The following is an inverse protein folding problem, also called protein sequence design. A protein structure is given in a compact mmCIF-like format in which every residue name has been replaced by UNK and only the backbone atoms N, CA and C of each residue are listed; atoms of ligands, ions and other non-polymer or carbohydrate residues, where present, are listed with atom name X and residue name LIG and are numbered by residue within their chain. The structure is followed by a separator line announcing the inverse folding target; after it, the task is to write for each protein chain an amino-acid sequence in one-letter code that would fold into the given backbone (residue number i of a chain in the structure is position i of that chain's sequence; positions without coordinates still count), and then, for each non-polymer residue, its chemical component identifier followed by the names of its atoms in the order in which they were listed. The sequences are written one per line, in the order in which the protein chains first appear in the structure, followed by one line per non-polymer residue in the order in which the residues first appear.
data_IF_791983287413
#
_entry.id   IF_791983287413
#
_cell.length_a   1.000
_cell.length_b   1.000
_cell.length_c   1.000
_cell.angle_alpha   90.00
_cell.angle_beta   90.00
_cell.angle_gamma   90.00
#
_symmetry.space_group_name_H-M   'P 1'
#
loop_
_entity.id
_entity.type
_entity.pdbx_description
1 polymer ?
#
# COMPACT_ATOMS: atom_id res chain seq x y z
N UNK A 1 87.22 -40.58 2.96
CA UNK A 1 85.95 -40.12 3.90
C UNK A 1 85.46 -38.82 3.49
N UNK A 2 83.86 -38.48 3.01
CA UNK A 2 83.42 -37.28 1.82
C UNK A 2 83.75 -36.09 2.47
N UNK A 3 84.02 -35.15 1.44
CA UNK A 3 83.77 -33.76 1.66
C UNK A 3 82.58 -33.52 1.38
N UNK A 4 82.06 -32.61 2.34
CA UNK A 4 80.42 -32.24 2.28
C UNK A 4 80.49 -30.85 1.43
N UNK A 5 79.75 -30.50 0.27
CA UNK A 5 80.11 -28.79 0.10
C UNK A 5 78.96 -28.05 0.82
N UNK A 6 79.61 -26.96 0.59
CA UNK A 6 78.50 -25.53 1.06
C UNK A 6 77.02 -25.28 0.02
N UNK A 7 76.11 -24.49 -0.03
CA UNK A 7 75.25 -24.33 -0.86
C UNK A 7 74.95 -23.11 -1.06
N UNK A 8 75.12 -22.31 -2.16
CA UNK A 8 74.44 -20.97 -2.49
C UNK A 8 73.18 -20.80 -2.47
N UNK A 9 72.49 -19.78 -1.71
CA UNK A 9 71.31 -19.19 -2.17
C UNK A 9 70.85 -18.29 -3.16
N UNK A 10 70.50 -18.68 -3.84
CA UNK A 10 70.07 -17.72 -5.25
C UNK A 10 68.94 -17.44 -4.59
N UNK A 11 68.73 -16.33 -5.10
CA UNK A 11 67.28 -14.98 -4.40
C UNK A 11 67.14 -14.83 -6.51
N UNK A 12 65.36 -15.58 -6.62
CA UNK A 12 64.85 -15.63 -7.82
C UNK A 12 63.93 -14.55 -7.88
N UNK A 13 63.92 -13.64 -8.92
CA UNK A 13 62.71 -12.69 -8.62
C UNK A 13 61.64 -13.19 -9.29
N UNK A 14 60.16 -13.01 -8.75
CA UNK A 14 59.11 -13.43 -9.62
C UNK A 14 58.67 -11.79 -10.07
N UNK A 15 58.15 -11.31 -10.74
CA UNK A 15 57.25 -10.05 -10.89
C UNK A 15 55.68 -10.43 -10.61
N UNK A 16 55.72 -9.73 -9.43
CA UNK A 16 54.14 -9.30 -9.25
C UNK A 16 53.09 -8.71 -10.23
N UNK A 17 52.14 -9.46 -10.95
CA UNK A 17 51.34 -9.45 -12.13
C UNK A 17 49.85 -8.74 -11.22
N UNK A 18 49.99 -7.58 -10.68
CA UNK A 18 47.98 -7.19 -10.53
C UNK A 18 47.33 -7.52 -11.27
N UNK A 19 46.31 -8.60 -11.11
CA UNK A 19 45.13 -8.72 -11.94
C UNK A 19 43.95 -8.20 -11.20
N UNK A 20 43.59 -7.00 -11.85
CA UNK A 20 42.48 -5.88 -11.46
C UNK A 20 41.00 -7.13 -12.00
N UNK A 21 40.46 -7.91 -10.72
CA UNK A 21 39.11 -8.12 -10.63
C UNK A 21 38.15 -6.81 -10.99
N UNK A 22 37.64 -6.71 -11.98
CA UNK A 22 36.48 -5.92 -12.37
C UNK A 22 35.44 -6.89 -12.07
N UNK A 23 34.93 -6.81 -10.76
CA UNK A 23 33.49 -7.59 -10.42
C UNK A 23 32.63 -6.39 -11.31
N UNK A 24 32.12 -7.68 -11.55
CA UNK A 24 31.12 -7.00 -12.60
C UNK A 24 29.77 -7.36 -11.37
N UNK A 25 29.37 -6.39 -10.72
CA UNK A 25 28.02 -6.07 -10.26
C UNK A 25 26.81 -6.67 -11.05
N UNK A 26 26.99 -7.46 -11.00
CA UNK A 26 25.45 -8.23 -11.75
C UNK A 26 24.00 -7.50 -11.22
N UNK A 27 23.56 -6.55 -11.89
CA UNK A 27 22.37 -6.13 -11.14
C UNK A 27 21.23 -6.58 -11.16
N UNK A 28 20.55 -7.42 -10.20
CA UNK A 28 19.81 -8.59 -10.03
C UNK A 28 18.66 -7.24 -10.60
N UNK A 29 18.20 -7.92 -11.83
CA UNK A 29 16.52 -7.73 -12.50
C UNK A 29 15.55 -7.87 -11.16
N UNK A 30 14.93 -6.43 -11.11
CA UNK A 30 13.71 -6.90 -10.51
C UNK A 30 13.04 -7.86 -10.42
N UNK A 31 12.42 -8.82 -8.98
CA UNK A 31 11.60 -10.19 -9.71
C UNK A 31 10.52 -9.13 -9.07
N UNK A 32 9.33 -9.72 -9.97
CA UNK A 32 8.43 -9.87 -9.87
C UNK A 32 7.85 -11.04 -8.97
N UNK A 33 8.05 -11.21 -7.62
CA UNK A 33 7.44 -11.67 -6.42
C UNK A 33 5.83 -11.90 -6.75
N UNK A 34 5.26 -12.19 -7.31
CA UNK A 34 3.87 -12.64 -6.74
C UNK A 34 3.43 -13.55 -6.07
N UNK A 35 3.42 -12.60 -4.48
CA UNK A 35 3.32 -13.33 -3.74
C UNK A 35 1.73 -13.31 -3.68
N UNK A 36 0.99 -14.34 -4.03
CA UNK A 36 -0.52 -14.32 -4.31
C UNK A 36 -0.54 -14.90 -2.82
N UNK A 37 -1.20 -14.24 -2.26
CA UNK A 37 -2.19 -14.50 -0.74
C UNK A 37 -3.19 -15.06 -1.64
N UNK A 38 -3.74 -16.54 -1.38
CA UNK A 38 -5.01 -16.97 -2.01
C UNK A 38 -6.07 -16.18 -1.61
N UNK A 39 -6.74 -15.17 -2.03
CA UNK A 39 -7.95 -14.79 -1.56
C UNK A 39 -8.36 -13.55 -2.16
N UNK A 40 -7.38 -12.76 -2.23
CA UNK A 40 -7.54 -10.77 -1.70
C UNK A 40 -7.09 -10.03 -3.20
N UNK A 41 -6.27 -10.68 -3.89
CA UNK A 41 -5.98 -9.49 -5.34
C UNK A 41 -5.40 -9.07 -4.96
N UNK A 42 -4.31 -9.08 -4.01
CA UNK A 42 -3.30 -7.76 -3.56
C UNK A 42 -2.11 -8.77 -4.45
N UNK A 43 -1.08 -8.22 -4.92
CA UNK A 43 0.08 -8.27 -5.70
C UNK A 43 1.25 -7.63 -5.31
N UNK A 44 1.93 -8.32 -5.19
CA UNK A 44 3.73 -7.93 -4.54
C UNK A 44 4.58 -7.52 -5.60
N UNK A 45 5.63 -6.21 -5.63
CA UNK A 45 6.51 -6.38 -6.70
C UNK A 45 7.56 -6.18 -5.37
N UNK A 46 8.80 -6.48 -5.26
CA UNK A 46 10.15 -6.13 -4.54
C UNK A 46 11.00 -5.87 -5.63
N UNK A 47 10.92 -4.13 -5.62
CA UNK A 47 12.00 -3.40 -6.28
C UNK A 47 13.29 -3.63 -5.66
N UNK A 48 15.07 -3.82 -6.70
CA UNK A 48 16.16 -3.72 -6.08
C UNK A 48 16.20 -2.43 -5.26
N UNK A 49 16.93 -2.45 -4.15
CA UNK A 49 17.21 -1.12 -3.69
C UNK A 49 16.25 -0.03 -3.11
N UNK A 50 14.65 -0.78 -3.10
CA UNK A 50 13.76 -0.10 -3.27
C UNK A 50 12.74 -0.26 -2.57
N UNK A 51 11.36 0.20 -2.31
CA UNK A 51 10.35 -0.26 -1.58
C UNK A 51 9.59 -1.79 -2.52
N UNK A 52 8.96 -2.43 -1.51
CA UNK A 52 7.95 -3.33 -2.14
C UNK A 52 6.70 -2.67 -2.45
N UNK A 53 6.31 -2.75 -3.95
CA UNK A 53 4.97 -2.50 -3.89
C UNK A 53 3.89 -3.30 -4.01
N UNK A 54 2.75 -3.19 -3.34
CA UNK A 54 1.37 -3.85 -3.15
C UNK A 54 0.73 -3.07 -3.98
N UNK A 55 -0.02 -3.61 -4.88
CA UNK A 55 -1.06 -3.33 -5.64
C UNK A 55 -2.18 -4.23 -5.85
N UNK A 56 -3.74 -3.90 -6.06
CA UNK A 56 -4.71 -4.46 -6.39
C UNK A 56 -4.56 -4.61 -7.80
N UNK A 57 -5.24 -6.03 -7.91
CA UNK A 57 -5.59 -6.21 -9.78
C UNK A 57 -7.05 -5.87 -9.99
N UNK A 58 -7.74 -5.54 -8.74
CA UNK A 58 -9.00 -4.99 -9.04
C UNK A 58 -8.83 -3.48 -9.35
N UNK A 59 -7.88 -2.87 -8.85
CA UNK A 59 -7.24 -0.88 -9.25
C UNK A 59 -7.60 -0.60 -10.61
N UNK A 60 -7.22 -1.56 -11.43
CA UNK A 60 -6.71 -1.44 -12.93
C UNK A 60 -5.76 -0.31 -13.17
N UNK A 61 -4.78 -0.08 -12.17
CA UNK A 61 -3.73 0.61 -12.18
C UNK A 61 -2.29 -0.53 -13.07
N UNK A 62 -1.93 0.01 -13.76
CA UNK A 62 -0.45 -0.42 -14.52
C UNK A 62 0.96 -0.02 -13.21
N UNK A 63 1.39 -1.34 -14.14
CA UNK A 63 3.27 -1.36 -13.71
C UNK A 63 4.37 -0.98 -14.32
N UNK A 64 4.80 0.15 -14.03
CA UNK A 64 5.62 1.05 -15.03
C UNK A 64 7.03 -0.04 -15.15
N UNK A 65 7.94 0.26 -15.63
CA UNK A 65 9.35 -0.53 -16.29
C UNK A 65 10.16 0.44 -16.15
N UNK A 66 11.45 1.42 -14.99
CA UNK A 66 12.28 1.98 -15.79
C UNK A 66 12.99 2.01 -15.17
N UNK A 67 14.38 1.93 -16.32
CA UNK A 67 15.87 1.54 -15.81
C UNK A 67 15.70 0.47 -14.57
N UNK A 68 15.27 -0.65 -14.64
CA UNK A 68 15.12 -1.69 -13.89
C UNK A 68 14.48 -1.66 -12.59
N UNK A 69 13.87 -0.83 -12.74
CA UNK A 69 13.02 -0.01 -11.08
C UNK A 69 11.14 -0.40 -11.61
N UNK A 70 10.34 -0.86 -10.90
CA UNK A 70 9.15 -0.79 -11.20
C UNK A 70 8.24 0.46 -10.34
N UNK A 71 7.26 0.93 -10.79
CA UNK A 71 6.19 2.25 -10.46
C UNK A 71 5.34 1.79 -10.74
N UNK A 72 3.82 2.77 -9.73
CA UNK A 72 2.53 2.45 -9.91
C UNK A 72 2.16 3.65 -10.68
N UNK A 73 1.57 3.36 -11.89
CA UNK A 73 0.68 4.33 -12.70
C UNK A 73 -0.75 4.32 -12.30
N UNK A 74 -0.59 5.06 -11.19
CA UNK A 74 -1.75 5.90 -9.98
C UNK A 74 -2.74 6.67 -10.49
N UNK A 75 -2.36 7.23 -12.02
CA UNK A 75 -3.46 8.19 -12.39
C UNK A 75 -3.75 7.60 -13.90
N UNK A 76 -3.14 6.43 -14.24
CA UNK A 76 -3.28 5.24 -15.57
C UNK A 76 -2.87 6.54 -17.06
N UNK A 77 -1.88 7.32 -16.70
CA UNK A 77 -1.65 8.17 -18.03
C UNK A 77 -0.24 7.48 -19.03
N UNK A 78 0.11 6.27 -18.05
CA UNK A 78 1.07 5.64 -19.22
C UNK A 78 2.92 6.39 -18.84
N UNK A 79 2.92 7.40 -17.61
CA UNK A 79 4.16 8.03 -17.49
C UNK A 79 4.42 8.17 -15.72
N UNK A 80 5.42 8.18 -15.85
CA UNK A 80 5.61 8.05 -14.68
C UNK A 80 5.42 9.90 -14.02
N UNK A 81 4.86 9.97 -13.32
CA UNK A 81 4.71 11.45 -12.57
C UNK A 81 5.83 11.45 -11.84
N UNK A 82 6.08 12.55 -11.03
CA UNK A 82 7.11 12.86 -9.71
C UNK A 82 6.19 12.60 -8.70
N UNK A 83 4.85 12.81 -8.48
CA UNK A 83 4.35 12.27 -7.20
C UNK A 83 4.20 10.66 -7.34
N UNK A 84 4.52 10.17 -8.10
CA UNK A 84 4.38 8.29 -8.07
C UNK A 84 6.29 7.69 -8.23
N UNK A 85 6.77 8.79 -8.50
CA UNK A 85 8.55 8.32 -8.54
C UNK A 85 8.40 8.02 -6.74
N UNK A 86 8.65 7.00 -5.97
CA UNK A 86 9.19 7.23 -4.97
C UNK A 86 10.28 7.46 -4.56
N UNK A 87 11.51 7.17 -5.67
CA UNK A 87 12.77 8.14 -5.32
C UNK A 87 13.08 9.26 -4.93
N UNK A 88 11.47 10.08 -5.10
CA UNK A 88 11.74 11.80 -4.74
C UNK A 88 11.58 11.74 -3.26
N UNK A 89 11.69 12.77 -2.85
CA UNK A 89 11.51 13.56 -1.55
C UNK A 89 10.15 13.20 -1.37
N UNK A 90 9.83 13.26 -0.20
CA UNK A 90 8.30 13.10 -0.25
C UNK A 90 7.40 14.52 -0.04
N UNK A 91 8.61 15.98 0.14
CA UNK A 91 8.06 16.56 -0.41
C UNK A 91 7.65 17.27 -1.94
N UNK A 92 8.20 17.11 -2.59
CA UNK A 92 8.31 17.02 -3.93
C UNK A 92 7.06 16.24 -5.09
N UNK A 93 7.03 14.82 -4.01
CA UNK A 93 6.29 14.17 -4.65
C UNK A 93 4.44 14.72 -4.02
N UNK A 94 4.71 15.53 -2.74
CA UNK A 94 3.48 15.85 -2.45
C UNK A 94 2.87 17.63 -3.05
N UNK A 95 3.92 18.13 -3.31
CA UNK A 95 4.18 19.19 -3.84
C UNK A 95 3.35 19.39 -5.75
N UNK A 96 3.97 17.80 -6.55
CA UNK A 96 4.17 17.56 -7.73
C UNK A 96 2.76 17.25 -7.26
N UNK A 97 1.91 16.15 -6.74
CA UNK A 97 0.47 15.86 -6.42
C UNK A 97 -0.73 17.00 -6.46
N UNK A 98 -0.22 17.83 -4.87
CA UNK A 98 -1.25 18.60 -5.22
C UNK A 98 -1.42 19.91 -6.20
N UNK A 99 -0.49 19.65 -7.02
CA UNK A 99 -0.48 21.26 -7.97
C UNK A 99 -1.57 20.60 -9.25
N UNK A 100 -1.59 18.73 -8.94
CA UNK A 100 -2.48 18.51 -10.52
C UNK A 100 -3.87 18.31 -9.77
N UNK A 101 -4.21 18.70 -8.38
CA UNK A 101 -5.63 18.29 -7.69
C UNK A 101 -6.28 19.35 -7.86
N UNK A 102 -7.85 19.17 -8.33
CA UNK A 102 -8.89 20.26 -8.14
C UNK A 102 -9.09 20.35 -6.95
N UNK A 103 -9.89 21.77 -7.10
CA UNK A 103 -10.38 22.27 -5.88
C UNK A 103 -11.11 21.38 -5.04
N UNK A 104 -11.93 20.60 -5.75
CA UNK A 104 -13.26 19.47 -4.64
C UNK A 104 -12.36 18.64 -4.68
N UNK A 105 -11.24 18.14 -5.19
CA UNK A 105 -10.55 16.90 -4.73
C UNK A 105 -9.61 17.43 -3.48
N UNK A 106 -9.05 18.83 -3.26
CA UNK A 106 -8.43 19.41 -1.73
C UNK A 106 -9.39 19.60 -0.74
N UNK A 107 -10.92 19.79 -1.07
CA UNK A 107 -12.03 19.93 -0.18
C UNK A 107 -12.24 17.88 0.24
N UNK A 108 -11.95 17.05 -0.57
CA UNK A 108 -12.86 15.82 -0.25
C UNK A 108 -11.64 15.38 1.08
N UNK A 109 -10.42 15.94 0.70
CA UNK A 109 -9.43 15.45 1.48
C UNK A 109 -9.19 16.04 2.81
N UNK A 110 -9.97 17.20 2.91
CA UNK A 110 -9.66 18.04 4.21
C UNK A 110 -10.88 17.12 5.49
N UNK A 111 -12.03 17.07 4.72
CA UNK A 111 -13.33 16.07 5.15
C UNK A 111 -13.48 14.82 5.63
N UNK A 112 -14.25 14.98 7.01
CA UNK A 112 -14.32 13.43 7.52
C UNK A 112 -15.60 12.73 6.71
N UNK A 113 -15.48 11.59 6.91
CA UNK A 113 -16.54 10.51 6.87
C UNK A 113 -18.08 10.71 7.53
N UNK A 114 -19.06 10.39 7.57
CA UNK A 114 -19.94 10.28 8.38
C UNK A 114 -19.48 9.40 9.39
N UNK A 115 -19.33 8.59 10.51
CA UNK A 115 -19.43 7.23 11.27
C UNK A 115 -19.88 6.29 10.05
N UNK A 116 -18.51 4.93 10.31
CA UNK A 116 -19.21 3.97 9.84
C UNK A 116 -18.65 2.84 10.57
N UNK A 117 -19.62 1.84 10.99
CA UNK A 117 -19.76 0.53 11.11
C UNK A 117 -19.60 -0.74 9.97
N UNK A 118 -18.66 -1.83 10.54
CA UNK A 118 -18.23 -2.87 9.71
C UNK A 118 -18.93 -4.03 10.23
N UNK A 119 -19.89 -4.84 9.54
CA UNK A 119 -20.67 -4.34 8.53
C UNK A 119 -21.74 -3.03 9.08
N UNK A 120 -22.04 -2.36 8.11
CA UNK A 120 -23.24 -1.30 8.71
C UNK A 120 -24.35 -2.05 9.33
N UNK A 121 -24.64 -0.85 10.46
CA UNK A 121 -25.84 -1.20 11.12
C UNK A 121 -27.17 -0.99 10.83
N UNK A 122 -27.91 -2.26 11.27
CA UNK A 122 -29.64 -1.87 10.38
C UNK A 122 -30.43 -1.31 11.56
N UNK A 123 -31.27 -0.63 10.66
CA UNK A 123 -32.25 0.24 11.75
C UNK A 123 -32.28 1.76 11.54
N UNK A 124 -32.92 2.67 12.81
CA UNK A 124 -33.22 3.81 12.66
C UNK A 124 -32.21 4.63 12.85
N UNK A 125 -31.16 4.32 13.44
CA UNK A 125 -29.59 4.82 13.49
C UNK A 125 -28.57 4.18 12.74
N UNK A 126 -28.56 3.57 11.23
CA UNK A 126 -28.08 2.83 10.78
C UNK A 126 -28.68 2.52 8.99
N UNK A 127 -28.25 2.82 7.84
CA UNK A 127 -28.73 3.41 6.98
C UNK A 127 -28.11 2.72 5.52
N UNK A 128 -26.34 2.02 5.72
CA UNK A 128 -26.28 1.43 4.71
C UNK A 128 -26.48 0.35 3.80
N UNK A 129 -26.09 0.41 2.73
CA UNK A 129 -26.66 -0.24 1.67
C UNK A 129 -25.57 -1.19 1.04
N UNK A 130 -25.56 -2.68 0.88
CA UNK A 130 -24.92 -3.42 -0.04
C UNK A 130 -25.68 -3.53 -1.67
N UNK A 131 -25.34 -2.97 -2.82
CA UNK A 131 -26.16 -3.11 -3.70
C UNK A 131 -27.39 -2.47 -4.20
N UNK A 132 -28.08 -1.59 -2.98
CA UNK A 132 -29.13 -1.35 -3.22
C UNK A 132 -30.39 -2.29 -1.35
N UNK A 133 -29.51 -3.26 -0.90
CA UNK A 133 -30.58 -4.17 -0.24
C UNK A 133 -29.62 -3.46 1.18
N UNK A 134 -30.61 -3.76 2.04
CA UNK A 134 -29.90 -3.86 4.06
C UNK A 134 -28.93 -4.79 3.88
N UNK A 135 -28.36 -4.96 4.89
CA UNK A 135 -27.07 -6.01 5.02
C UNK A 135 -27.51 -7.43 5.33
N UNK A 136 -27.75 -8.17 4.77
CA UNK A 136 -28.16 -9.99 5.34
C UNK A 136 -27.04 -10.70 5.28
N UNK A 137 -26.93 -11.34 5.84
CA UNK A 137 -26.03 -12.25 6.02
C UNK A 137 -26.01 -13.62 4.73
N UNK A 138 -25.26 -13.57 4.24
CA UNK A 138 -24.84 -14.12 2.71
C UNK A 138 -25.24 -13.82 1.42
N UNK A 139 -25.73 -12.96 1.41
CA UNK A 139 -26.15 -12.50 0.62
C UNK A 139 -25.08 -11.12 0.40
N UNK A 140 -24.61 -10.39 1.47
CA UNK A 140 -23.32 -9.05 1.48
C UNK A 140 -22.51 -10.12 1.74
N UNK A 141 -21.02 -9.59 2.06
CA UNK A 141 -19.76 -9.95 2.64
C UNK A 141 -20.12 -8.78 3.74
N UNK A 142 -19.41 -9.03 5.42
CA UNK A 142 -19.35 -7.85 5.81
C UNK A 142 -17.92 -7.11 5.27
N UNK A 143 -17.52 -7.46 4.90
CA UNK A 143 -16.06 -6.63 4.58
C UNK A 143 -16.87 -6.18 3.38
N UNK A 144 -17.28 -5.63 2.18
CA UNK A 144 -18.00 -4.93 1.31
C UNK A 144 -18.17 -3.52 1.28
N UNK A 145 -17.31 -3.38 0.52
CA UNK A 145 -17.46 -1.54 0.76
C UNK A 145 -18.94 -1.51 0.35
N UNK A 146 -19.83 -0.48 1.09
CA UNK A 146 -21.28 0.11 1.01
C UNK A 146 -21.55 1.35 0.09
N UNK A 147 -22.39 0.98 -0.35
CA UNK A 147 -23.11 2.00 -1.54
C UNK A 147 -22.74 3.42 -1.46
N UNK A 148 -22.96 3.58 0.26
CA UNK A 148 -22.59 5.18 0.66
C UNK A 148 -20.88 4.94 1.01
N UNK A 149 -20.36 4.42 1.07
CA UNK A 149 -18.73 4.16 1.18
C UNK A 149 -18.63 4.31 -0.43
N UNK A 150 -18.70 3.83 -1.19
CA UNK A 150 -18.18 4.32 -2.79
C UNK A 150 -18.77 5.99 -3.15
N UNK A 151 -19.94 6.02 -2.11
CA UNK A 151 -20.39 7.72 -2.78
C UNK A 151 -19.54 8.52 -2.33
N UNK A 152 -18.71 8.55 -0.68
CA UNK A 152 -18.22 9.83 -0.41
C UNK A 152 -16.60 9.45 -0.54
N UNK A 153 -16.18 7.95 -1.32
CA UNK A 153 -14.71 7.82 -1.32
C UNK A 153 -14.76 7.94 -3.18
N UNK A 154 -15.49 8.05 -4.14
CA UNK A 154 -15.41 8.08 -5.11
C UNK A 154 -16.17 9.53 -5.67
N UNK A 155 -17.16 9.90 -5.02
CA UNK A 155 -18.09 11.54 -5.67
C UNK A 155 -17.67 12.65 -4.99
N UNK A 156 -17.25 12.16 -3.80
CA UNK A 156 -17.18 13.25 -2.29
C UNK A 156 -15.73 13.48 -2.49
N UNK A 157 -14.27 12.32 -2.86
CA UNK A 157 -13.20 12.43 -2.78
C UNK A 157 -12.95 12.34 -1.58
N UNK A 158 -13.29 11.77 -0.57
CA UNK A 158 -13.02 11.51 0.89
C UNK A 158 -12.30 10.73 0.70
N UNK A 159 -11.02 10.66 1.85
CA UNK A 159 -10.09 9.53 2.07
C UNK A 159 -9.86 9.71 4.08
N UNK A 160 -10.75 10.31 4.80
CA UNK A 160 -10.78 10.33 6.01
C UNK A 160 -11.57 9.55 6.32
N UNK A 161 -11.83 8.19 6.88
CA UNK A 161 -12.91 7.39 7.07
C UNK A 161 -12.87 6.94 8.69
N UNK A 162 -14.20 7.57 9.30
CA UNK A 162 -14.38 7.63 10.68
C UNK A 162 -14.80 6.21 11.31
N UNK A 163 -14.18 5.07 11.74
CA UNK A 163 -15.17 3.41 11.99
C UNK A 163 -15.40 4.09 13.75
N UNK A 164 -16.63 3.33 13.93
CA UNK A 164 -17.35 3.59 15.02
C UNK A 164 -17.31 1.89 15.07
N UNK A 165 -17.51 1.30 14.79
CA UNK A 165 -17.70 -0.63 15.45
C UNK A 165 -17.12 -1.43 13.80
N UNK A 166 -16.23 -2.45 14.01
CA UNK A 166 -15.97 -3.73 13.40
C UNK A 166 -16.40 -5.18 14.18
N UNK A 167 -17.10 -6.01 12.62
CA UNK A 167 -17.53 -7.26 13.82
C UNK A 167 -16.27 -7.92 14.34
N UNK A 168 -15.27 -8.23 13.37
CA UNK A 168 -13.73 -8.64 14.06
C UNK A 168 -13.06 -8.12 13.49
N UNK A 169 -11.71 -8.46 13.63
CA UNK A 169 -10.11 -7.97 13.47
C UNK A 169 -10.24 -8.15 11.90
N UNK A 170 -10.04 -9.67 11.10
CA UNK A 170 -10.72 -10.19 10.17
C UNK A 170 -11.66 -9.42 9.32
N UNK A 171 -12.56 -9.37 9.37
CA UNK A 171 -13.66 -8.43 8.19
C UNK A 171 -13.14 -6.98 8.45
N UNK A 172 -12.55 -6.33 9.48
CA UNK A 172 -11.78 -4.92 9.60
C UNK A 172 -10.55 -4.91 8.51
N UNK A 173 -9.68 -6.22 8.50
CA UNK A 173 -8.35 -6.38 7.85
C UNK A 173 -9.14 -6.53 6.14
N UNK A 174 -9.96 -7.43 5.76
CA UNK A 174 -10.35 -7.38 4.45
C UNK A 174 -11.73 -6.38 4.05
N UNK A 175 -12.34 -5.53 4.74
CA UNK A 175 -12.59 -4.41 4.28
C UNK A 175 -11.96 -3.27 4.05
N UNK A 176 -10.81 -3.24 5.35
CA UNK A 176 -9.94 -2.08 4.36
C UNK A 176 -8.95 -2.35 3.32
N UNK A 177 -9.20 -3.60 2.84
CA UNK A 177 -8.13 -3.94 1.74
C UNK A 177 -9.30 -3.79 0.65
N UNK A 178 -10.58 -4.32 0.34
CA UNK A 178 -11.25 -3.89 -0.43
C UNK A 178 -11.26 -2.15 -0.51
N UNK A 179 -11.72 -1.52 0.63
CA UNK A 179 -11.37 0.24 -0.01
C UNK A 179 -10.92 0.87 -0.55
N UNK A 180 -8.98 0.11 -0.07
CA UNK A 180 -7.84 1.02 -0.51
C UNK A 180 -7.81 0.31 -1.59
N UNK A 181 -8.58 -1.16 -2.35
CA UNK A 181 -8.29 -1.62 -3.84
C UNK A 181 -9.22 -0.38 -4.59
N UNK A 182 -10.29 0.09 -4.42
CA UNK A 182 -11.49 0.65 -4.64
C UNK A 182 -10.72 2.13 -5.02
N UNK A 183 -10.11 2.73 -3.88
CA UNK A 183 -9.91 4.45 -3.61
C UNK A 183 -8.69 4.48 -5.02
N UNK A 184 -7.17 3.10 -5.19
CA UNK A 184 -6.26 2.99 -5.68
C UNK A 184 -6.84 3.55 -6.63
N UNK A 185 -7.88 2.68 -7.52
CA UNK A 185 -8.05 2.55 -8.75
C UNK A 185 -8.96 3.82 -8.94
N UNK A 186 -9.10 4.64 -8.27
CA UNK A 186 -9.64 6.21 -8.86
C UNK A 186 -9.04 7.36 -8.62
N UNK A 187 -9.06 8.35 -9.81
CA UNK A 187 -7.83 9.39 -10.01
C UNK A 187 -6.39 9.23 -9.83
N UNK A 188 -5.84 9.57 -8.67
CA UNK A 188 -4.37 10.04 -8.31
C UNK A 188 -4.37 8.57 -7.92
N UNK A 189 -4.90 7.78 -7.14
CA UNK A 189 -4.61 7.05 -6.39
C UNK A 189 -4.50 6.92 -4.80
N UNK A 190 -4.54 8.12 -4.45
CA UNK A 190 -4.70 8.39 -3.11
C UNK A 190 -5.63 7.54 -2.43
N UNK A 191 -4.69 6.95 -0.80
CA UNK A 191 -5.30 5.96 -0.26
C UNK A 191 -6.17 6.35 0.86
N UNK A 192 -7.03 5.97 1.19
CA UNK A 192 -8.19 6.26 2.17
C UNK A 192 -7.41 6.05 3.73
N UNK A 193 -7.66 7.09 4.24
CA UNK A 193 -7.36 6.91 5.85
C UNK A 193 -7.96 6.41 6.90
N UNK A 194 -8.29 5.59 7.68
CA UNK A 194 -9.66 4.76 8.51
C UNK A 194 -8.76 5.60 10.16
N UNK A 195 -9.78 6.29 10.89
CA UNK A 195 -9.30 6.61 12.15
C UNK A 195 -10.57 5.72 13.18
N UNK A 196 -10.01 5.64 14.09
CA UNK A 196 -11.30 5.60 15.03
C UNK A 196 -11.00 6.17 16.90
N UNK A 197 -12.03 6.03 17.52
CA UNK A 197 -11.98 6.10 18.82
C UNK A 197 -11.02 5.49 19.55
N UNK A 198 -10.17 5.34 20.66
CA UNK A 198 -9.48 4.56 21.41
C UNK A 198 -10.21 3.38 21.90
N UNK A 199 -9.57 1.89 20.97
CA UNK A 199 -10.12 1.05 21.60
C UNK A 199 -10.41 0.13 22.46
N UNK A 200 -9.14 0.93 23.83
CA UNK A 200 -9.53 0.26 24.73
C UNK A 200 -9.86 1.71 25.66
N UNK A 201 -11.10 1.31 26.40
CA UNK A 201 -12.04 1.86 27.35
C UNK A 201 -12.32 1.00 28.22
N UNK A 202 -13.06 1.31 29.37
CA UNK A 202 -13.75 0.86 30.32
C UNK A 202 -14.95 1.14 29.65
N UNK A 203 -15.50 2.35 28.95
CA UNK A 203 -17.07 1.79 28.68
C UNK A 203 -17.21 2.16 26.92
N UNK A 204 -18.32 1.96 26.45
CA UNK A 204 -18.64 1.74 25.15
C UNK A 204 -20.22 2.69 24.33
N UNK A 205 -20.76 3.51 25.06
CA UNK A 205 -21.38 4.46 24.97
C UNK A 205 -21.71 5.05 23.77
N UNK A 206 -23.04 5.13 23.12
CA UNK A 206 -23.11 6.16 22.22
C UNK A 206 -22.70 7.80 21.96
N UNK A 207 -22.49 8.59 23.16
CA UNK A 207 -22.53 10.28 22.98
C UNK A 207 -21.30 10.41 23.21
N UNK A 208 -19.84 9.43 23.39
CA UNK A 208 -18.35 10.16 23.47
C UNK A 208 -17.96 8.46 23.01
N UNK A 209 -18.32 7.86 23.05
CA UNK A 209 -17.55 6.01 23.00
C UNK A 209 -18.35 5.07 22.00
N UNK A 210 -19.03 6.20 20.86
CA UNK A 210 -19.98 5.29 19.48
C UNK A 210 -18.68 4.28 18.89
N UNK A 211 -18.53 3.11 19.54
CA UNK A 211 -17.60 2.38 18.85
C UNK A 211 -15.64 1.71 20.13
N UNK A 212 -16.26 2.49 21.31
CA UNK A 212 -15.17 2.18 21.99
C UNK A 212 -15.59 1.02 22.73
N UNK A 213 -15.08 -0.40 22.07
CA UNK A 213 -15.75 -1.85 22.30
C UNK A 213 -15.37 -2.64 22.01
N UNK A 214 -14.76 -2.61 21.07
CA UNK A 214 -13.85 -3.52 20.03
C UNK A 214 -13.11 -4.83 20.92
N UNK A 215 -13.48 -6.35 20.87
CA UNK A 215 -12.79 -7.28 20.91
C UNK A 215 -11.82 -7.51 20.23
N UNK A 216 -10.79 -7.10 20.35
CA UNK A 216 -9.43 -7.16 19.59
C UNK A 216 -9.19 -9.25 19.28
#
# INVERSE_FOLDING_TARGET
MKLKPVRFIFFCCFPLSVLIFLSAVTKKKPVKEALNEPGDGILLIKNTNGPTLGYSNKSGIKILSIENLYFKDLNKNGKLDKYEDWRLPVDERAKDLSSKLSTQQIAGLMLYSAHQAIPVLTGPFGGGTYNGQPFSAGEALASDVTDQQKDFLLKDNLRHVLLTSVQSPEIAARWNNNMQALVEGQGFGIPANNSSDPRHSTNGGVEYTAGAGGKI
#
